data_IF_847013960316
#
_entry.id   IF_847013960316
#
_cell.length_a   1.000
_cell.length_b   1.000
_cell.length_c   1.000
_cell.angle_alpha   90.00
_cell.angle_beta   90.00
_cell.angle_gamma   90.00
#
_symmetry.space_group_name_H-M   'P 1'
#
loop_
_entity.id
_entity.type
_entity.pdbx_description
1 polymer ?
#
# COMPACT_ATOMS: atom_id res chain seq x y z
N UNK A 1 -6.47 12.52 22.22
CA UNK A 1 -5.52 13.45 21.65
C UNK A 1 -5.37 12.49 20.74
N UNK A 2 -5.07 12.84 19.14
CA UNK A 2 -5.27 12.80 18.04
C UNK A 2 -3.88 12.21 17.64
N UNK A 3 -3.79 11.05 17.68
CA UNK A 3 -2.28 10.08 17.24
C UNK A 3 -1.56 10.50 16.55
N UNK A 4 -2.82 10.84 15.33
CA UNK A 4 -1.89 10.66 13.76
C UNK A 4 -1.09 11.83 13.41
N UNK A 5 -1.30 13.72 14.50
CA UNK A 5 -0.26 14.35 14.19
C UNK A 5 0.62 14.34 14.69
N UNK A 6 1.14 13.42 15.73
CA UNK A 6 2.38 13.13 16.50
C UNK A 6 2.73 11.81 16.02
N UNK A 7 2.15 10.84 15.19
CA UNK A 7 2.71 9.66 14.86
C UNK A 7 4.08 9.05 15.17
N UNK A 8 5.15 10.32 14.27
CA UNK A 8 6.33 10.19 14.05
C UNK A 8 7.06 9.62 15.77
N UNK A 9 6.90 11.09 16.13
CA UNK A 9 7.05 10.91 17.71
C UNK A 9 7.03 10.33 18.44
N UNK A 10 5.82 9.77 18.47
CA UNK A 10 4.79 8.49 19.60
C UNK A 10 6.08 7.16 18.93
N UNK A 11 6.06 6.89 17.68
CA UNK A 11 7.15 5.58 17.58
C UNK A 11 8.33 5.72 17.61
N UNK A 12 8.82 7.10 17.58
CA UNK A 12 10.36 6.93 17.83
C UNK A 12 10.66 7.06 19.67
N UNK A 13 9.33 7.93 19.98
CA UNK A 13 10.07 6.87 21.80
C UNK A 13 9.86 5.73 22.05
N UNK A 14 9.51 4.75 21.41
CA UNK A 14 9.05 3.38 21.34
C UNK A 14 10.53 2.79 20.82
N UNK A 15 11.23 3.55 19.77
CA UNK A 15 12.16 2.59 18.86
C UNK A 15 13.63 3.47 19.99
N UNK A 16 13.25 4.92 20.42
CA UNK A 16 14.81 4.94 20.96
C UNK A 16 15.16 4.17 22.53
N UNK A 17 14.06 2.68 22.63
CA UNK A 17 14.10 2.37 23.66
C UNK A 17 14.58 0.88 23.58
N UNK A 18 15.13 0.75 22.25
CA UNK A 18 15.37 -0.19 21.49
C UNK A 18 16.96 0.38 20.96
N UNK A 19 17.22 1.22 20.09
CA UNK A 19 18.00 1.54 19.58
C UNK A 19 18.46 3.11 19.41
N UNK A 20 19.73 3.51 19.60
CA UNK A 20 20.21 4.81 20.12
C UNK A 20 20.33 6.00 18.77
N UNK A 21 19.82 4.87 17.97
CA UNK A 21 20.19 5.41 16.35
C UNK A 21 19.63 6.05 15.42
N UNK A 22 18.15 5.55 16.27
CA UNK A 22 16.90 6.21 15.19
C UNK A 22 16.64 7.94 15.40
N UNK A 23 16.55 8.64 15.05
CA UNK A 23 16.47 10.11 14.41
C UNK A 23 14.81 10.03 14.55
N UNK A 24 14.41 11.28 15.11
CA UNK A 24 12.85 11.71 15.47
C UNK A 24 12.81 11.89 13.83
N UNK A 25 12.66 11.61 12.92
CA UNK A 25 12.13 11.86 11.51
C UNK A 25 11.39 11.14 10.83
N UNK A 26 10.75 10.95 9.92
CA UNK A 26 9.41 10.04 9.38
C UNK A 26 10.59 8.67 8.61
N UNK A 27 11.66 9.37 8.05
CA UNK A 27 12.19 9.01 7.11
C UNK A 27 12.89 7.14 8.54
N UNK A 28 13.65 7.98 9.26
CA UNK A 28 14.49 6.94 10.09
C UNK A 28 13.05 6.44 11.00
N UNK A 29 12.26 6.68 11.36
CA UNK A 29 11.40 5.82 11.68
C UNK A 29 10.87 4.73 10.78
N UNK A 30 10.60 5.22 9.74
CA UNK A 30 10.04 3.96 8.43
C UNK A 30 11.47 3.06 8.62
N UNK A 31 12.62 3.17 8.50
CA UNK A 31 13.46 1.83 8.09
C UNK A 31 13.66 1.33 9.62
N UNK A 32 13.75 2.30 10.65
CA UNK A 32 13.81 1.67 11.90
C UNK A 32 12.87 0.22 12.10
N UNK A 33 12.00 0.72 11.90
CA UNK A 33 10.35 0.09 11.90
C UNK A 33 10.33 -1.11 11.17
N UNK A 34 11.37 -0.72 10.02
CA UNK A 34 11.09 -1.78 8.81
C UNK A 34 12.04 -3.12 8.94
N UNK A 35 13.34 -2.91 9.94
CA UNK A 35 13.71 -3.73 10.33
C UNK A 35 13.77 -4.39 11.91
N UNK A 36 12.36 -4.02 12.39
CA UNK A 36 12.44 -5.00 13.32
C UNK A 36 11.59 -6.28 12.65
N UNK A 37 11.49 -7.12 13.82
CA UNK A 37 11.23 -8.75 13.96
C UNK A 37 9.62 -8.21 13.94
N UNK A 38 8.45 -8.92 13.29
CA UNK A 38 6.79 -8.72 14.07
C UNK A 38 6.50 -9.11 15.10
N UNK A 39 7.31 -9.54 16.29
CA UNK A 39 6.92 -9.71 17.48
C UNK A 39 7.56 -8.03 18.24
N UNK A 40 8.39 -7.88 17.95
CA UNK A 40 8.80 -6.22 18.16
C UNK A 40 8.05 -5.34 17.29
N UNK A 41 7.66 -5.25 16.27
CA UNK A 41 6.67 -4.58 15.98
C UNK A 41 5.22 -3.95 16.37
N UNK A 42 4.54 -5.46 16.99
CA UNK A 42 3.44 -5.91 17.85
C UNK A 42 3.61 -5.41 18.77
N UNK A 43 4.55 -5.48 19.51
CA UNK A 43 4.79 -4.85 21.07
C UNK A 43 4.82 -3.26 20.94
N UNK A 44 5.09 -2.47 20.26
CA UNK A 44 5.21 -1.34 20.16
C UNK A 44 3.59 -0.68 19.59
N UNK A 45 3.11 -1.38 18.58
CA UNK A 45 1.61 -1.20 18.51
C UNK A 45 0.73 -1.20 19.98
N UNK A 46 1.16 -2.05 20.74
CA UNK A 46 0.32 -2.54 22.19
C UNK A 46 0.83 -1.44 23.07
N UNK A 47 1.86 -1.24 23.04
CA UNK A 47 2.51 0.11 23.87
C UNK A 47 1.99 1.46 23.83
N UNK A 48 1.88 1.64 22.39
CA UNK A 48 1.51 3.32 22.07
C UNK A 48 0.03 2.94 22.00
N UNK A 49 -0.60 2.31 21.77
CA UNK A 49 -2.01 1.93 21.58
C UNK A 49 -2.89 1.83 23.51
N UNK A 50 -2.24 1.83 24.62
CA UNK A 50 -1.87 2.22 25.74
C UNK A 50 -2.05 3.15 25.99
N UNK A 51 -0.94 4.00 25.44
CA UNK A 51 -0.71 5.72 25.71
C UNK A 51 -1.38 6.63 25.49
N UNK A 52 -2.06 6.14 23.94
CA UNK A 52 -2.95 7.22 23.57
C UNK A 52 -4.22 7.04 23.16
N UNK A 53 -4.65 5.76 24.19
CA UNK A 53 -6.08 5.04 24.45
C UNK A 53 -6.93 5.14 23.37
N UNK A 54 -6.22 3.84 22.44
CA UNK A 54 -7.04 3.28 21.48
C UNK A 54 -6.68 2.04 21.03
N UNK A 55 -7.52 1.22 20.47
CA UNK A 55 -6.62 0.18 20.15
C UNK A 55 -5.35 -0.43 18.81
N UNK A 56 -4.89 -0.85 19.34
CA UNK A 56 -3.09 -1.24 18.42
C UNK A 56 -3.87 -1.56 16.95
N UNK A 57 -5.10 -1.68 16.70
CA UNK A 57 -5.42 -2.49 15.12
C UNK A 57 -5.57 -0.84 14.84
N UNK A 58 -5.88 0.13 15.21
CA UNK A 58 -5.86 1.31 14.65
C UNK A 58 -5.34 1.93 14.08
N UNK A 59 -4.14 1.98 15.13
CA UNK A 59 -2.37 2.38 14.88
C UNK A 59 -1.67 2.03 13.70
N UNK A 60 -1.52 0.28 14.00
CA UNK A 60 -1.28 -0.66 12.62
C UNK A 60 -2.10 -0.53 11.50
N UNK A 61 -3.38 0.45 11.43
CA UNK A 61 -3.84 0.53 10.03
C UNK A 61 -3.43 1.55 9.62
N UNK A 62 -3.26 2.61 10.74
CA UNK A 62 -3.21 4.35 9.83
C UNK A 62 -1.34 3.77 9.65
N UNK A 63 -0.38 2.79 10.31
CA UNK A 63 0.57 2.63 9.52
C UNK A 63 0.48 2.40 8.54
N UNK A 64 0.13 1.44 8.21
CA UNK A 64 -0.01 0.87 6.79
C UNK A 64 -0.73 1.75 6.09
N UNK A 65 -1.94 2.23 6.21
CA UNK A 65 -2.67 2.83 5.04
C UNK A 65 -2.39 4.40 4.79
N UNK A 66 -1.99 4.81 5.43
CA UNK A 66 -1.35 6.55 5.60
C UNK A 66 0.36 6.84 6.13
N UNK A 67 0.87 6.01 6.99
CA UNK A 67 2.58 6.41 7.25
C UNK A 67 3.11 5.63 6.15
N UNK A 68 3.01 4.59 5.68
CA UNK A 68 3.59 3.70 5.22
C UNK A 68 4.04 3.73 3.83
N UNK A 69 3.00 4.27 2.98
CA UNK A 69 2.15 4.64 1.67
C UNK A 69 3.13 6.08 1.14
N UNK A 70 3.45 7.00 1.66
CA UNK A 70 4.23 8.29 1.37
C UNK A 70 5.87 8.02 1.20
N UNK A 71 6.33 6.89 1.87
CA UNK A 71 7.90 6.57 0.97
C UNK A 71 7.89 5.10 -0.31
N UNK A 72 6.96 5.33 -0.89
CA UNK A 72 6.40 4.25 -2.14
C UNK A 72 5.75 4.72 -2.97
N UNK A 73 6.56 4.67 -3.93
CA UNK A 73 6.24 5.36 -5.54
C UNK A 73 5.01 4.88 -6.14
N UNK A 74 3.71 5.23 -6.27
CA UNK A 74 2.71 5.01 -7.16
C UNK A 74 3.34 4.17 -8.54
N UNK A 75 2.88 2.52 -8.80
CA UNK A 75 3.41 2.15 -10.12
C UNK A 75 2.12 2.54 -11.43
N UNK A 76 1.70 3.44 -11.12
CA UNK A 76 0.24 4.10 -12.12
C UNK A 76 1.10 4.52 -12.99
N UNK A 77 1.58 5.75 -13.04
CA UNK A 77 2.56 6.56 -13.91
C UNK A 77 3.52 5.70 -14.97
N UNK A 78 3.63 4.59 -14.20
CA UNK A 78 4.64 3.46 -15.22
C UNK A 78 3.76 2.32 -16.20
N UNK A 79 2.76 2.64 -16.07
CA UNK A 79 1.59 1.91 -16.45
C UNK A 79 2.66 1.29 -18.17
N UNK A 80 2.58 1.99 -19.03
CA UNK A 80 2.96 1.66 -20.15
C UNK A 80 4.41 0.60 -19.96
N UNK A 81 5.04 1.60 -18.99
CA UNK A 81 6.16 0.42 -19.32
C UNK A 81 6.26 -0.66 -18.46
N UNK A 82 5.39 -1.35 -17.90
CA UNK A 82 4.70 -2.58 -17.29
C UNK A 82 3.78 -3.26 -18.17
N UNK A 83 2.76 -2.34 -18.78
CA UNK A 83 2.68 -3.06 -20.02
C UNK A 83 3.78 -3.80 -21.08
N UNK A 84 4.51 -2.76 -21.34
CA UNK A 84 5.03 -3.34 -22.23
C UNK A 84 6.40 -4.75 -21.54
N UNK A 85 6.68 -4.30 -20.49
CA UNK A 85 7.21 -5.21 -19.55
C UNK A 85 6.39 -7.01 -19.78
N UNK A 86 5.28 -6.45 -19.25
CA UNK A 86 4.42 -7.93 -19.73
C UNK A 86 4.24 -8.82 -20.87
N UNK A 87 4.04 -7.78 -21.74
CA UNK A 87 3.75 -8.03 -23.68
C UNK A 87 5.12 -8.62 -23.95
N UNK A 88 6.08 -8.59 -23.50
CA UNK A 88 7.13 -9.13 -24.35
C UNK A 88 8.19 -10.03 -23.58
N UNK A 89 7.51 -10.34 -22.69
CA UNK A 89 7.69 -11.91 -21.98
C UNK A 89 6.91 -12.91 -21.39
N UNK A 90 7.11 -13.95 -21.26
CA UNK A 90 6.41 -14.89 -20.45
C UNK A 90 6.60 -14.94 -18.86
N UNK A 91 7.34 -14.03 -18.50
CA UNK A 91 7.33 -13.50 -17.20
C UNK A 91 6.25 -13.89 -15.90
N UNK A 92 6.52 -14.76 -15.01
CA UNK A 92 5.56 -14.42 -14.10
C UNK A 92 6.20 -13.07 -13.21
N UNK A 93 4.82 -12.95 -12.72
CA UNK A 93 4.51 -11.67 -11.76
C UNK A 93 5.67 -11.00 -10.89
N UNK A 94 6.57 -11.97 -10.34
CA UNK A 94 8.02 -11.65 -9.67
C UNK A 94 8.60 -11.56 -10.54
N UNK A 95 9.10 -11.45 -11.54
CA UNK A 95 10.24 -11.52 -12.39
C UNK A 95 9.92 -10.38 -13.21
N UNK A 96 8.57 -10.13 -13.83
CA UNK A 96 8.30 -8.75 -14.04
C UNK A 96 8.59 -7.47 -12.82
N UNK A 97 7.89 -8.34 -11.82
CA UNK A 97 8.35 -6.73 -10.76
C UNK A 97 9.72 -6.30 -10.49
N UNK A 98 10.71 -7.52 -10.61
CA UNK A 98 11.98 -7.50 -10.56
C UNK A 98 12.33 -6.51 -11.63
N UNK A 99 12.40 -6.74 -12.63
CA UNK A 99 12.85 -5.95 -13.64
C UNK A 99 11.98 -4.65 -13.87
N UNK A 100 10.92 -4.14 -13.47
CA UNK A 100 10.41 -3.17 -13.47
C UNK A 100 11.11 -2.32 -12.62
N UNK A 101 11.84 -2.89 -11.24
CA UNK A 101 12.65 -1.87 -10.02
C UNK A 101 13.76 -2.02 -11.06
N UNK A 102 14.69 -2.76 -11.94
CA UNK A 102 15.41 -2.02 -12.50
C UNK A 102 15.92 -1.48 -13.68
N UNK A 103 14.62 -1.01 -14.28
CA UNK A 103 14.21 -0.10 -15.35
C UNK A 103 14.26 1.58 -14.77
N UNK A 104 13.70 1.14 -12.68
CA UNK A 104 13.61 2.74 -12.15
C UNK A 104 13.96 2.81 -11.12
N UNK A 105 15.80 2.74 -10.93
CA UNK A 105 16.45 2.31 -9.79
C UNK A 105 16.13 3.61 -9.05
N UNK A 106 15.65 4.89 -9.15
CA UNK A 106 15.69 5.95 -8.56
C UNK A 106 14.57 5.68 -7.39
N UNK A 107 13.47 4.93 -8.57
CA UNK A 107 11.67 4.75 -7.66
C UNK A 107 12.05 3.36 -6.07
N UNK A 108 11.06 3.60 -5.37
CA UNK A 108 10.83 2.64 -4.61
C UNK A 108 9.15 2.44 -4.21
N UNK A 109 9.04 1.15 -5.25
CA UNK A 109 7.88 0.71 -5.45
C UNK A 109 7.74 -0.30 -4.44
N UNK A 110 6.31 -0.33 -3.47
CA UNK A 110 5.57 -1.37 -2.26
C UNK A 110 5.56 -2.55 -3.52
N UNK A 111 6.17 -3.79 -3.17
CA UNK A 111 6.44 -4.83 -3.68
C UNK A 111 4.72 -5.32 -4.14
N UNK A 112 3.77 -5.19 -3.12
CA UNK A 112 2.81 -6.06 -2.79
C UNK A 112 1.79 -5.30 -3.97
N UNK A 113 1.91 -4.30 -3.22
CA UNK A 113 0.77 -3.45 -4.53
C UNK A 113 1.24 -3.55 -5.41
N UNK A 114 2.68 -3.15 -6.31
CA UNK A 114 3.06 -3.08 -7.70
C UNK A 114 2.69 -4.50 -8.24
N UNK A 115 2.65 -5.55 -7.60
CA UNK A 115 2.57 -7.19 -8.03
C UNK A 115 0.89 -7.49 -8.25
N UNK A 116 0.34 -6.76 -7.16
CA UNK A 116 -1.17 -6.95 -7.64
C UNK A 116 -1.55 -5.99 -8.40
N UNK A 117 -0.82 -4.90 -9.10
CA UNK A 117 -1.53 -4.39 -10.32
C UNK A 117 -0.68 -4.55 -11.42
N UNK A 118 0.50 -5.43 -11.88
CA UNK A 118 0.93 -6.34 -12.58
C UNK A 118 0.06 -7.52 -13.09
N UNK A 119 -0.61 -8.64 -11.73
CA UNK A 119 -1.62 -9.19 -12.10
C UNK A 119 -3.08 -8.42 -12.64
N UNK A 120 -3.45 -7.38 -12.42
CA UNK A 120 -4.60 -6.57 -12.99
C UNK A 120 -4.17 -6.49 -14.64
N UNK A 121 -2.96 -5.71 -14.64
CA UNK A 121 -2.50 -5.82 -15.98
C UNK A 121 -2.48 -6.68 -16.74
N UNK A 122 -1.99 -7.81 -16.35
CA UNK A 122 -1.82 -9.10 -16.93
C UNK A 122 -3.09 -9.70 -17.72
N UNK A 123 -4.17 -9.73 -16.59
CA UNK A 123 -5.62 -10.19 -17.12
C UNK A 123 -6.43 -9.51 -17.70
N UNK A 124 -6.61 -8.18 -17.73
CA UNK A 124 -6.70 -7.00 -18.99
C UNK A 124 -6.14 -7.23 -20.23
N UNK A 125 -5.25 -7.37 -20.00
CA UNK A 125 -4.59 -7.85 -21.42
C UNK A 125 -4.39 -9.38 -22.34
N UNK A 126 -5.79 -10.01 -21.67
CA UNK A 126 -5.56 -11.85 -22.09
C UNK A 126 -4.60 -12.56 -22.09
N UNK A 127 -3.44 -12.14 -20.64
CA UNK A 127 -1.96 -12.68 -20.93
C UNK A 127 -2.44 -13.80 -19.88
N UNK A 128 -3.72 -15.18 -20.46
CA UNK A 128 -3.81 -15.97 -18.98
C UNK A 128 -2.42 -16.77 -18.84
N UNK A 129 -2.22 -16.78 -17.37
CA UNK A 129 -1.07 -17.35 -16.55
C UNK A 129 -1.11 -18.96 -17.13
N UNK A 130 -0.46 -20.12 -17.28
CA UNK A 130 -0.50 -20.69 -17.39
C UNK A 130 -1.42 -21.99 -16.73
N UNK A 131 -2.42 -22.77 -17.08
CA UNK A 131 -3.42 -23.10 -16.25
C UNK A 131 -3.24 -23.65 -15.31
N UNK A 132 -3.62 -23.38 -14.12
CA UNK A 132 -3.37 -24.26 -13.11
C UNK A 132 -4.23 -25.03 -13.25
N UNK A 133 -5.11 -25.57 -13.75
CA UNK A 133 -5.92 -26.56 -13.88
C UNK A 133 -5.45 -28.29 -13.80
N UNK A 134 -3.87 -28.34 -13.53
CA UNK A 134 -3.18 -29.36 -13.71
C UNK A 134 -2.92 -29.68 -12.66
N UNK A 135 -3.14 -28.91 -11.42
CA UNK A 135 -2.65 -29.11 -9.84
C UNK A 135 -3.78 -29.24 -8.73
N UNK A 136 -5.10 -29.13 -8.99
CA UNK A 136 -6.28 -29.19 -8.56
C UNK A 136 -7.14 -30.23 -8.65
N UNK A 137 -6.87 -31.58 -8.48
CA UNK A 137 -7.54 -32.63 -8.87
C UNK A 137 -8.04 -32.86 -7.15
N UNK A 138 -6.56 -32.30 -6.26
CA UNK A 138 -7.07 -31.92 -4.85
C UNK A 138 -7.80 -30.64 -3.87
N UNK A 139 -8.43 -30.78 -3.09
CA UNK A 139 -8.85 -29.05 -2.10
C UNK A 139 -9.93 -28.71 -2.99
N UNK A 140 -11.18 -29.13 -3.65
CA UNK A 140 -12.16 -28.34 -3.13
C UNK A 140 -12.42 -27.96 -1.62
N UNK A 141 -12.56 -26.47 -1.66
CA UNK A 141 -13.67 -26.01 -0.84
C UNK A 141 -13.20 -24.54 -0.53
N UNK A 142 -14.28 -23.72 -1.27
CA UNK A 142 -14.64 -22.12 -1.12
C UNK A 142 -14.00 -21.30 -1.11
N UNK A 143 -13.68 -20.72 -1.85
CA UNK A 143 -12.92 -19.49 -1.75
C UNK A 143 -14.38 -18.22 -2.31
N UNK A 144 -14.63 -17.33 -1.18
CA UNK A 144 -15.39 -16.11 -1.59
C UNK A 144 -15.72 -15.79 -3.43
N UNK A 145 -16.80 -15.06 -3.58
CA UNK A 145 -16.45 -13.94 -5.02
C UNK A 145 -15.61 -12.55 -4.56
N UNK A 146 -15.11 -12.65 -5.17
CA UNK A 146 -14.15 -11.74 -5.48
C UNK A 146 -14.78 -10.52 -5.83
N UNK A 147 -15.50 -9.17 -4.73
CA UNK A 147 -15.82 -8.17 -5.20
C UNK A 147 -14.96 -6.95 -6.18
N UNK A 148 -15.12 -6.89 -6.81
CA UNK A 148 -13.79 -6.23 -8.08
C UNK A 148 -14.24 -4.81 -7.25
N UNK A 149 -15.84 -4.57 -7.25
CA UNK A 149 -16.35 -3.07 -6.68
C UNK A 149 -15.79 -2.49 -5.72
N UNK A 150 -15.69 -3.09 -4.55
CA UNK A 150 -15.52 -3.23 -3.29
C UNK A 150 -13.90 -3.47 -3.12
N UNK A 151 -13.08 -3.90 -4.27
CA UNK A 151 -11.75 -3.58 -4.10
C UNK A 151 -11.25 -2.18 -5.01
N UNK A 152 -12.09 -1.73 -5.94
CA UNK A 152 -11.73 -0.53 -6.65
C UNK A 152 -11.98 0.48 -5.71
N UNK A 153 -13.07 0.77 -4.75
CA UNK A 153 -13.53 1.11 -3.39
C UNK A 153 -12.46 1.57 -2.61
N UNK A 154 -11.82 0.20 -2.23
CA UNK A 154 -10.70 0.34 -1.21
C UNK A 154 -9.53 1.13 -2.47
N UNK A 155 -9.45 1.04 -3.53
CA UNK A 155 -8.48 1.83 -3.85
C UNK A 155 -8.99 2.96 -3.72
N UNK A 156 -10.51 3.88 -3.84
CA UNK A 156 -11.20 4.63 -3.71
C UNK A 156 -11.21 5.66 -2.45
N UNK A 157 -11.19 4.59 -1.37
CA UNK A 157 -11.75 5.05 -0.13
C UNK A 157 -10.43 5.94 0.67
N UNK A 158 -10.02 6.71 -0.21
CA UNK A 158 -9.20 7.43 0.34
C UNK A 158 -9.71 8.76 0.19
N UNK A 159 -10.67 9.11 -0.15
CA UNK A 159 -11.47 9.94 -0.90
C UNK A 159 -13.15 10.60 -0.26
N UNK A 160 -13.18 10.85 0.62
CA UNK A 160 -14.24 11.50 0.88
C UNK A 160 -15.39 10.51 2.16
N UNK A 161 -15.28 11.00 3.58
CA UNK A 161 -16.42 10.59 4.49
C UNK A 161 -15.97 11.47 5.57
N UNK A 162 -16.59 13.05 4.87
CA UNK A 162 -16.61 14.00 5.98
C UNK A 162 -18.01 14.29 5.88
N UNK A 163 -18.80 14.85 6.86
CA UNK A 163 -20.06 15.52 6.86
C UNK A 163 -20.03 16.27 8.15
N UNK A 164 -20.78 17.70 8.55
CA UNK A 164 -20.49 18.86 7.61
C UNK A 164 -20.35 20.31 8.36
N UNK A 165 -20.13 20.87 7.59
CA UNK A 165 -20.29 22.58 8.02
C UNK A 165 -19.27 23.03 8.42
N UNK A 166 -18.37 24.12 8.20
CA UNK A 166 -18.76 25.72 8.61
C UNK A 166 -17.63 26.19 7.55
N UNK A 167 -18.28 27.08 6.79
CA UNK A 167 -17.94 27.48 5.54
C UNK A 167 -16.16 28.22 5.25
N UNK A 168 -15.37 27.99 4.57
CA UNK A 168 -14.12 28.74 4.17
C UNK A 168 -13.33 28.44 2.81
N UNK A 169 -13.45 29.51 2.27
CA UNK A 169 -13.43 29.92 0.74
C UNK A 169 -12.52 28.67 -0.08
N UNK A 170 -12.02 28.51 -1.40
CA UNK A 170 -11.83 27.47 -2.52
C UNK A 170 -10.20 27.64 -2.03
N UNK A 171 -9.48 26.67 -2.34
CA UNK A 171 -8.67 26.45 -2.81
C UNK A 171 -8.41 25.31 -3.91
N UNK A 172 -8.73 24.99 -5.02
CA UNK A 172 -8.31 24.25 -5.59
C UNK A 172 -7.31 22.95 -5.99
N UNK A 173 -7.18 21.48 -5.42
CA UNK A 173 -6.25 20.72 -5.06
C UNK A 173 -6.35 19.92 -6.48
N UNK A 174 -5.40 19.34 -6.74
CA UNK A 174 -5.32 18.02 -8.13
C UNK A 174 -5.79 16.80 -7.90
N UNK A 175 -6.41 16.54 -6.58
CA UNK A 175 -6.73 14.91 -6.38
C UNK A 175 -7.79 14.23 -6.87
N UNK A 176 -9.06 15.21 -7.62
CA UNK A 176 -10.18 14.58 -8.20
C UNK A 176 -9.99 14.13 -9.45
N UNK A 177 -9.07 14.23 -10.18
CA UNK A 177 -8.84 14.08 -11.97
C UNK A 177 -8.65 12.77 -11.74
N UNK A 178 -7.71 12.05 -10.84
CA UNK A 178 -7.52 10.45 -10.85
C UNK A 178 -8.17 9.54 -10.77
N UNK A 179 -9.68 9.76 -10.00
CA UNK A 179 -10.45 8.75 -9.86
C UNK A 179 -11.31 8.88 -10.78
N UNK A 180 -11.64 10.09 -12.00
CA UNK A 180 -11.95 10.06 -13.17
C UNK A 180 -11.49 9.59 -14.11
N UNK A 181 -10.00 9.90 -14.02
CA UNK A 181 -9.56 9.36 -15.55
C UNK A 181 -9.56 7.70 -15.15
N UNK A 182 -9.35 7.01 -14.05
CA UNK A 182 -9.91 5.54 -13.83
C UNK A 182 -10.94 4.83 -14.33
N UNK A 183 -12.21 5.91 -14.02
CA UNK A 183 -13.20 5.44 -14.07
C UNK A 183 -13.89 5.83 -16.02
N UNK A 184 -12.84 6.96 -16.46
CA UNK A 184 -13.17 6.90 -17.81
C UNK A 184 -12.24 5.63 -19.05
N UNK A 185 -11.73 5.02 -18.47
CA UNK A 185 -10.95 3.88 -18.78
C UNK A 185 -11.60 2.51 -18.65
N UNK A 186 -12.87 2.69 -17.85
CA UNK A 186 -13.68 1.67 -18.15
C UNK A 186 -14.56 2.03 -18.78
#
# INVERSE_FOLDING_TARGET
MNFKHNFVQLVYEQLTALSSDVQPTARSVFDAMNSLSIKDKRGIWVKMAKRVDCEAKEILNFYHNSFVKQFFTSPLPFKEDLEHLISNSSYQTDEIFKKFVELHPNEQFNQRLTKQFISILMLRMNIHKPDKKQQKAEKKEKQPELDLDNFIKQLNVVAGSRTPSTDVKESKTPEIDFIKELQMLL
#
